data_IF_869872699748
#
_entry.id   IF_869872699748
#
_cell.length_a   1.000
_cell.length_b   1.000
_cell.length_c   1.000
_cell.angle_alpha   90.00
_cell.angle_beta   90.00
_cell.angle_gamma   90.00
#
_symmetry.space_group_name_H-M   'P 1'
#
loop_
_entity.id
_entity.type
_entity.pdbx_description
1 polymer ?
#
# COMPACT_ATOMS: atom_id res chain seq x y z
N UNK A 1 55.43 -30.15 -3.31
CA UNK A 1 54.77 -29.28 -2.58
C UNK A 1 53.74 -29.21 -2.74
N UNK A 2 52.74 -29.71 -1.68
CA UNK A 2 51.01 -29.50 -2.24
C UNK A 2 50.91 -27.93 -1.24
N UNK A 3 49.95 -27.62 -1.98
CA UNK A 3 49.25 -26.33 -1.17
C UNK A 3 47.98 -26.85 -1.03
N UNK A 4 47.46 -26.66 0.05
CA UNK A 4 46.53 -26.79 0.78
C UNK A 4 45.89 -25.18 0.77
N UNK A 5 44.71 -25.58 -0.33
CA UNK A 5 44.10 -24.06 -0.47
C UNK A 5 42.67 -23.94 1.15
N UNK A 6 42.94 -23.27 1.45
CA UNK A 6 41.97 -22.96 2.63
C UNK A 6 40.89 -22.49 2.27
N UNK A 7 39.62 -22.67 1.91
CA UNK A 7 38.17 -22.21 1.60
C UNK A 7 37.71 -21.99 2.82
N UNK A 8 38.21 -20.37 3.32
CA UNK A 8 37.52 -19.84 4.35
C UNK A 8 35.76 -19.89 4.48
N UNK A 9 35.20 -20.53 4.87
CA UNK A 9 33.65 -21.14 4.76
C UNK A 9 33.14 -19.97 5.27
N UNK A 10 32.40 -18.89 4.55
CA UNK A 10 31.62 -17.80 4.92
C UNK A 10 30.64 -18.26 5.87
N UNK A 11 30.50 -18.28 6.78
CA UNK A 11 29.72 -18.21 8.10
C UNK A 11 28.61 -17.70 8.48
N UNK A 12 27.38 -17.67 7.49
CA UNK A 12 26.32 -16.99 7.01
C UNK A 12 25.53 -16.46 8.45
N UNK A 13 25.41 -15.82 9.14
CA UNK A 13 24.81 -15.55 10.12
C UNK A 13 23.06 -15.22 10.52
N UNK A 14 22.38 -16.29 10.54
CA UNK A 14 20.80 -15.91 10.54
C UNK A 14 20.57 -14.83 10.63
N UNK A 15 19.31 -14.17 10.09
CA UNK A 15 18.61 -12.78 10.32
C UNK A 15 17.54 -12.94 10.76
N UNK A 16 17.47 -11.87 12.00
CA UNK A 16 16.62 -12.02 13.02
C UNK A 16 15.54 -10.86 12.51
N UNK A 17 13.96 -11.45 13.16
CA UNK A 17 13.02 -11.03 13.13
C UNK A 17 13.04 -9.63 13.89
N UNK A 18 13.20 -8.49 12.97
CA UNK A 18 13.50 -6.59 13.83
C UNK A 18 11.45 -6.24 13.43
N UNK A 19 11.88 -4.77 14.12
CA UNK A 19 10.56 -4.08 13.39
C UNK A 19 10.62 -3.66 12.08
N UNK A 20 9.91 -3.02 11.59
CA UNK A 20 9.82 -2.47 10.15
C UNK A 20 9.09 -1.41 10.34
N UNK A 21 9.42 -0.91 9.71
CA UNK A 21 8.92 1.26 9.20
C UNK A 21 9.00 1.53 8.29
N UNK A 22 8.23 2.12 7.85
CA UNK A 22 8.20 2.77 5.81
C UNK A 22 7.52 4.31 6.21
N UNK A 23 7.89 5.33 5.59
CA UNK A 23 7.02 6.28 5.80
C UNK A 23 7.82 7.24 4.42
N UNK A 24 6.35 8.14 4.25
CA UNK A 24 6.64 9.09 2.76
C UNK A 24 6.64 9.96 3.30
N UNK A 25 6.50 10.39 4.64
CA UNK A 25 6.44 11.68 5.55
C UNK A 25 5.74 12.49 5.43
N UNK A 26 5.35 13.90 5.60
CA UNK A 26 4.33 14.72 5.76
C UNK A 26 3.64 15.36 4.98
N UNK A 27 2.06 15.54 4.48
CA UNK A 27 1.73 16.58 3.84
C UNK A 27 2.76 17.72 3.16
N UNK A 28 2.87 17.68 2.04
CA UNK A 28 3.50 19.00 1.11
C UNK A 28 2.02 19.74 0.82
N UNK A 29 1.14 19.68 0.81
CA UNK A 29 0.52 20.72 0.63
C UNK A 29 -0.30 21.23 -0.55
N UNK A 30 0.63 20.52 -1.73
CA UNK A 30 0.47 20.37 -3.08
C UNK A 30 -1.22 19.84 -3.74
N UNK A 31 -1.51 18.57 -3.68
CA UNK A 31 -1.87 17.92 -4.21
C UNK A 31 -2.88 17.00 -3.08
N UNK A 32 -4.48 17.21 -3.56
CA UNK A 32 -5.28 16.14 -2.93
C UNK A 32 -5.90 14.95 -3.94
N UNK A 33 -5.72 13.95 -3.87
CA UNK A 33 -6.34 12.99 -4.58
C UNK A 33 -7.62 12.43 -4.47
N UNK A 34 -8.30 11.82 -5.27
CA UNK A 34 -9.59 11.53 -4.74
C UNK A 34 -9.59 10.04 -4.38
N UNK A 35 -9.66 9.14 -3.40
CA UNK A 35 -9.85 8.15 -2.70
C UNK A 35 -10.93 7.81 -2.22
N UNK A 36 -12.06 6.70 -2.92
CA UNK A 36 -13.45 6.78 -2.56
C UNK A 36 -13.82 5.59 -3.31
N UNK A 37 -14.38 4.82 -2.05
CA UNK A 37 -15.51 3.80 -2.50
C UNK A 37 -17.06 4.09 -3.44
N UNK A 38 -17.24 3.03 -4.07
CA UNK A 38 -18.68 3.54 -5.08
C UNK A 38 -19.75 3.81 -4.10
N UNK A 39 -20.20 4.97 -4.44
CA UNK A 39 -21.69 5.13 -3.54
C UNK A 39 -22.80 5.63 -4.37
N UNK A 40 -23.93 5.89 -3.86
CA UNK A 40 -24.92 6.48 -4.90
C UNK A 40 -25.01 7.83 -5.61
N UNK A 41 -24.53 7.23 -7.07
CA UNK A 41 -24.43 8.33 -7.43
C UNK A 41 -22.89 9.41 -7.67
N UNK A 42 -22.07 8.11 -7.40
CA UNK A 42 -20.59 8.31 -7.21
C UNK A 42 -19.67 6.94 -7.50
N UNK A 43 -18.79 6.91 -8.30
CA UNK A 43 -18.00 6.13 -8.52
C UNK A 43 -16.91 5.83 -7.96
N UNK A 44 -16.57 4.43 -7.80
CA UNK A 44 -15.09 4.23 -7.43
C UNK A 44 -14.31 4.64 -7.83
N UNK A 45 -13.25 5.20 -7.26
CA UNK A 45 -11.88 5.96 -7.37
C UNK A 45 -10.60 5.86 -6.29
N UNK A 46 -9.89 4.79 -7.05
CA UNK A 46 -8.52 4.23 -6.16
C UNK A 46 -7.49 4.86 -6.38
N UNK A 47 -6.62 5.75 -5.52
CA UNK A 47 -5.14 6.47 -5.76
C UNK A 47 -4.40 5.24 -4.81
N UNK A 48 -3.20 5.14 -5.97
CA UNK A 48 -2.15 4.08 -4.72
C UNK A 48 -0.71 4.48 -5.02
N UNK A 49 -0.02 4.21 -4.23
CA UNK A 49 1.65 4.82 -3.94
C UNK A 49 2.73 3.83 -3.08
N UNK A 50 3.78 3.90 -3.84
CA UNK A 50 4.54 2.69 -3.65
C UNK A 50 5.72 2.42 -2.67
N UNK A 51 5.67 1.31 -1.91
CA UNK A 51 6.89 1.05 -0.87
C UNK A 51 7.18 -0.16 -1.38
N UNK A 52 8.62 -0.31 -0.90
CA UNK A 52 9.81 -1.70 -0.99
C UNK A 52 10.14 -2.21 0.17
N UNK A 53 9.88 -3.72 0.26
CA UNK A 53 9.96 -4.13 1.25
C UNK A 53 11.05 -5.65 1.14
N UNK A 54 12.52 -5.24 1.51
CA UNK A 54 13.96 -5.72 1.28
C UNK A 54 13.57 -7.14 1.34
N UNK A 55 12.98 -7.75 2.92
CA UNK A 55 13.03 -9.16 3.52
C UNK A 55 11.49 -9.34 3.25
N UNK A 56 10.65 -10.17 3.45
CA UNK A 56 9.48 -10.69 3.78
C UNK A 56 9.28 -10.12 5.59
N UNK A 57 7.96 -9.22 5.01
CA UNK A 57 7.47 -8.75 6.13
C UNK A 57 6.13 -9.23 6.63
N UNK A 58 5.44 -8.99 7.87
CA UNK A 58 4.42 -9.33 8.94
C UNK A 58 3.85 -7.85 8.99
N UNK A 59 3.07 -6.79 8.32
CA UNK A 59 2.81 -5.43 8.33
C UNK A 59 1.28 -5.46 9.29
N UNK A 60 1.41 -4.89 10.70
CA UNK A 60 0.20 -4.78 11.16
C UNK A 60 -0.60 -3.63 11.33
N UNK A 61 -0.13 -2.46 10.76
CA UNK A 61 -0.61 -1.02 10.85
C UNK A 61 -0.31 -0.07 9.94
N UNK A 62 -0.99 0.96 9.81
CA UNK A 62 -0.75 1.98 8.74
C UNK A 62 -1.05 3.47 9.23
N UNK A 63 -0.72 4.15 8.84
CA UNK A 63 -1.36 5.67 8.63
C UNK A 63 -1.23 6.12 7.16
N UNK A 64 -2.50 7.45 7.57
CA UNK A 64 -3.08 7.81 5.94
C UNK A 64 -3.04 9.00 6.57
N UNK A 65 -2.95 10.26 5.46
CA UNK A 65 -3.11 11.52 5.84
C UNK A 65 -4.13 11.85 4.60
N UNK A 66 -5.30 12.28 4.76
CA UNK A 66 -6.28 13.36 4.21
C UNK A 66 -6.36 14.10 4.12
N UNK A 67 -7.39 14.83 3.02
CA UNK A 67 -8.90 16.17 3.52
C UNK A 67 -9.82 15.31 3.30
N UNK A 68 -10.80 15.74 4.33
CA UNK A 68 -12.44 15.39 4.19
C UNK A 68 -13.05 16.93 3.49
N UNK A 69 -13.32 17.29 2.49
CA UNK A 69 -14.19 18.17 1.86
C UNK A 69 -15.20 18.50 2.40
N UNK A 70 -16.19 18.17 3.14
CA UNK A 70 -17.26 18.18 3.89
C UNK A 70 -17.10 18.68 5.38
N UNK A 71 -17.65 19.59 6.20
CA UNK A 71 -17.52 19.97 7.49
C UNK A 71 -18.60 18.69 7.97
N UNK A 72 -17.90 18.15 9.03
CA UNK A 72 -18.90 17.34 10.15
C UNK A 72 -18.59 15.72 9.60
N UNK A 73 -18.18 15.75 7.99
CA UNK A 73 -18.16 14.21 7.79
C UNK A 73 -17.81 13.51 8.54
N UNK A 74 -18.35 12.26 8.48
CA UNK A 74 -17.75 10.90 9.48
C UNK A 74 -17.39 9.87 8.51
N UNK A 75 -15.81 9.17 8.89
CA UNK A 75 -15.41 8.48 8.19
C UNK A 75 -16.60 7.16 8.84
N UNK A 76 -16.68 6.09 7.87
CA UNK A 76 -17.78 4.94 7.74
C UNK A 76 -16.99 4.36 7.37
N UNK A 77 -16.38 3.77 6.93
CA UNK A 77 -15.15 2.54 6.51
C UNK A 77 -14.06 3.56 5.94
N UNK A 78 -12.74 2.08 5.89
CA UNK A 78 -11.62 2.22 5.50
C UNK A 78 -11.62 1.05 4.81
N UNK A 79 -10.90 0.42 3.69
CA UNK A 79 -10.22 -0.37 3.01
C UNK A 79 -9.26 -0.17 2.39
N UNK A 80 -8.18 -1.43 2.66
CA UNK A 80 -7.04 -1.12 2.07
C UNK A 80 -6.51 -2.91 1.33
N UNK A 81 -6.23 -2.30 -0.12
CA UNK A 81 -5.85 -3.19 -1.28
C UNK A 81 -4.20 -3.06 -1.09
N UNK A 82 -3.79 -3.93 -2.05
CA UNK A 82 -2.24 -4.11 -1.81
C UNK A 82 -2.36 -4.58 -3.32
N UNK A 83 -1.20 -4.34 -4.30
CA UNK A 83 -1.14 -4.69 -5.72
C UNK A 83 0.30 -5.07 -6.21
N UNK A 84 0.97 -5.45 -6.92
CA UNK A 84 2.34 -5.88 -7.20
C UNK A 84 2.59 -4.99 -8.92
N UNK A 85 3.75 -4.77 -8.66
CA UNK A 85 4.25 -3.57 -9.97
C UNK A 85 4.26 -4.66 -11.17
N UNK A 86 3.36 -3.74 -12.27
CA UNK A 86 3.44 -4.86 -13.27
C UNK A 86 4.63 -4.63 -13.84
N UNK A 87 4.93 -5.94 -14.68
CA UNK A 87 3.51 -6.84 -15.10
C UNK A 87 2.68 -7.58 -14.30
N UNK A 88 3.49 -7.68 -12.90
CA UNK A 88 3.11 -9.04 -12.28
C UNK A 88 0.92 -8.89 -12.24
N UNK A 89 0.49 -9.85 -12.07
CA UNK A 89 -0.84 -9.85 -11.61
C UNK A 89 -1.97 -8.97 -12.41
N UNK A 90 -1.24 -9.51 -14.40
CA UNK A 90 -1.60 -8.48 -14.77
C UNK A 90 -1.91 -9.01 -16.19
N UNK A 91 -2.91 -9.35 -17.57
CA UNK A 91 -2.57 -9.74 -18.78
C UNK A 91 -2.06 -8.81 -18.92
N UNK A 92 -0.77 -9.09 -19.63
CA UNK A 92 0.08 -8.57 -20.67
C UNK A 92 -0.41 -8.24 -22.28
N UNK A 93 -1.52 -9.48 -22.42
CA UNK A 93 -1.46 -9.28 -23.84
C UNK A 93 -2.66 -8.35 -23.95
N UNK A 94 -3.62 -7.36 -23.06
CA UNK A 94 -4.54 -6.84 -23.40
C UNK A 94 -3.82 -5.62 -24.00
N UNK A 95 -4.83 -4.70 -24.70
CA UNK A 95 -4.03 -3.31 -25.21
C UNK A 95 -4.80 -2.44 -23.82
N UNK A 96 -3.56 -1.32 -23.54
CA UNK A 96 -3.90 -0.76 -22.53
C UNK A 96 -4.42 0.77 -22.89
N UNK A 97 -5.30 0.97 -22.01
CA UNK A 97 -6.47 2.62 -22.30
C UNK A 97 -5.38 3.45 -21.99
N UNK A 98 -4.14 3.02 -21.48
CA UNK A 98 -3.42 4.56 -20.87
C UNK A 98 -1.79 4.55 -22.00
N UNK A 99 -1.39 5.34 -21.91
CA UNK A 99 0.02 5.97 -22.15
C UNK A 99 1.32 4.65 -21.83
N UNK A 100 0.86 4.54 -20.25
CA UNK A 100 2.46 3.33 -20.30
C UNK A 100 1.80 2.59 -18.72
N UNK A 101 1.97 1.32 -19.03
CA UNK A 101 1.80 0.17 -17.66
C UNK A 101 3.36 0.29 -17.04
N UNK A 102 4.36 0.77 -17.55
CA UNK A 102 5.71 0.78 -16.62
C UNK A 102 5.71 1.46 -15.78
N UNK A 103 5.77 0.10 -14.52
CA UNK A 103 5.76 0.61 -13.15
C UNK A 103 4.51 1.24 -12.55
N UNK A 104 3.32 0.74 -12.74
CA UNK A 104 2.13 1.18 -12.70
C UNK A 104 1.96 0.01 -11.52
N UNK A 105 0.70 -0.07 -10.42
CA UNK A 105 -0.09 -1.09 -9.88
C UNK A 105 -0.21 -2.41 -11.07
N UNK A 106 -0.21 -3.12 -10.43
CA UNK A 106 -1.02 -4.57 -11.64
C UNK A 106 -2.68 -4.28 -12.06
N UNK A 107 -3.06 -5.04 -12.81
CA UNK A 107 -4.24 -5.37 -12.83
C UNK A 107 -5.34 -5.65 -11.80
N UNK A 108 -5.05 -7.21 -11.09
CA UNK A 108 -5.52 -7.46 -10.15
C UNK A 108 -4.32 -6.90 -8.53
N UNK A 109 -5.67 -6.84 -7.63
CA UNK A 109 -4.97 -7.18 -5.98
C UNK A 109 -4.48 -8.26 -5.60
N UNK A 110 -3.76 -7.82 -4.31
CA UNK A 110 -3.52 -9.34 -3.82
C UNK A 110 -4.43 -9.48 -2.79
N UNK A 111 -5.59 -10.44 -2.97
CA UNK A 111 -6.27 -10.81 -2.61
C UNK A 111 -6.16 -11.10 -1.48
N UNK A 112 -5.25 -11.91 -0.77
CA UNK A 112 -4.50 -12.11 0.65
C UNK A 112 -4.27 -11.10 1.57
N UNK A 113 -3.62 -9.76 0.53
CA UNK A 113 -3.69 -8.67 1.36
C UNK A 113 -5.06 -7.49 1.87
N UNK A 114 -5.67 -7.76 0.94
CA UNK A 114 -6.90 -6.65 1.18
C UNK A 114 -7.76 -7.42 2.88
N UNK A 115 -7.83 -5.84 3.22
CA UNK A 115 -8.65 -5.48 4.54
C UNK A 115 -9.23 -4.33 4.62
N UNK A 116 -10.51 -4.70 5.31
CA UNK A 116 -11.72 -3.61 5.39
C UNK A 116 -12.54 -3.74 6.80
N UNK A 117 -12.61 -2.31 6.68
CA UNK A 117 -13.35 -2.68 8.25
C UNK A 117 -14.57 -2.78 8.76
N UNK A 118 -15.67 -2.93 7.69
CA UNK A 118 -16.81 -3.56 7.07
C UNK A 118 -16.83 -4.56 7.57
N UNK A 119 -15.53 -5.53 6.92
CA UNK A 119 -15.46 -6.87 7.11
C UNK A 119 -14.95 -7.11 8.86
N UNK A 120 -14.21 -6.30 9.13
CA UNK A 120 -13.56 -6.57 10.51
C UNK A 120 -12.06 -6.83 10.46
N UNK A 121 -11.50 -7.10 9.51
CA UNK A 121 -10.20 -7.45 9.20
C UNK A 121 -9.20 -6.25 9.11
N UNK A 122 -9.72 -5.23 9.16
CA UNK A 122 -9.19 -3.68 9.80
C UNK A 122 -9.81 -3.06 11.02
N UNK A 123 -9.28 -2.42 12.05
CA UNK A 123 -9.95 -1.07 12.74
C UNK A 123 -9.19 0.35 12.00
N UNK A 124 -9.94 1.17 12.44
CA UNK A 124 -9.67 2.34 12.24
C UNK A 124 -9.89 3.59 13.07
N UNK A 125 -9.14 4.31 13.45
CA UNK A 125 -9.00 5.97 14.07
C UNK A 125 -8.97 7.34 13.31
N UNK A 126 -9.70 8.27 13.18
CA UNK A 126 -9.16 9.13 12.39
C UNK A 126 -9.17 10.46 13.54
N UNK A 127 -8.13 11.31 13.45
CA UNK A 127 -7.24 12.27 14.15
C UNK A 127 -7.30 13.50 13.57
N UNK A 128 -8.51 14.65 13.53
CA UNK A 128 -8.31 15.80 12.89
C UNK A 128 -6.86 16.89 13.05
N UNK A 129 -6.33 16.44 12.20
CA UNK A 129 -4.47 17.94 12.54
C UNK A 129 -4.63 19.09 12.43
N UNK A 130 -5.73 19.16 11.25
CA UNK A 130 -5.98 20.68 10.96
C UNK A 130 -7.82 20.92 10.73
N UNK A 131 -8.06 21.87 10.88
CA UNK A 131 -9.81 22.08 10.84
C UNK A 131 -10.31 23.24 9.76
N UNK A 132 -9.12 23.29 8.89
CA UNK A 132 -8.71 24.25 7.79
C UNK A 132 -7.67 23.73 7.28
N UNK A 133 -7.35 22.99 6.40
CA UNK A 133 -6.28 23.07 5.75
C UNK A 133 -6.62 23.22 3.97
N UNK A 134 -5.46 23.37 3.11
CA UNK A 134 -6.12 23.46 2.15
C UNK A 134 -4.51 22.95 0.80
N UNK A 135 -5.07 22.38 -0.17
CA UNK A 135 -3.97 22.03 -1.29
C UNK A 135 -4.03 22.83 -2.37
N UNK A 136 -2.87 23.15 -3.69
CA UNK A 136 -2.54 23.73 -4.68
C UNK A 136 -3.99 23.31 -5.61
N UNK A 137 -3.80 22.32 -5.19
CA UNK A 137 -4.39 21.32 -6.63
C UNK A 137 -5.16 20.07 -6.35
N UNK A 138 -6.15 19.48 -7.22
CA UNK A 138 -7.15 18.34 -6.74
C UNK A 138 -6.61 17.24 -7.88
N UNK A 139 -7.47 15.79 -7.97
CA UNK A 139 -7.51 14.94 -9.09
C UNK A 139 -8.64 14.40 -8.50
N UNK A 140 -9.59 15.07 -8.97
CA UNK A 140 -11.24 14.12 -8.73
C UNK A 140 -11.46 13.52 -10.10
N UNK A 141 -11.64 14.51 -10.65
CA UNK A 141 -12.76 14.29 -11.58
C UNK A 141 -11.63 14.00 -13.13
N UNK A 142 -11.67 13.52 -14.46
CA UNK A 142 -11.24 13.34 -15.50
C UNK A 142 -10.24 12.84 -15.39
N UNK A 143 -10.43 11.63 -14.78
CA UNK A 143 -9.45 10.65 -14.87
C UNK A 143 -9.81 9.37 -15.67
N UNK A 144 -9.24 9.13 -16.95
CA UNK A 144 -9.97 8.88 -18.37
C UNK A 144 -8.75 8.18 -18.82
N UNK A 145 -9.11 7.69 -19.79
CA UNK A 145 -8.32 6.89 -21.28
C UNK A 145 -7.17 7.99 -21.71
N UNK A 146 -6.36 7.62 -22.07
CA UNK A 146 -5.62 8.22 -23.19
C UNK A 146 -6.76 9.58 -24.34
N UNK A 147 -6.27 10.71 -23.82
CA UNK A 147 -5.55 11.61 -23.10
C UNK A 147 -6.52 12.16 -21.60
N UNK A 148 -5.37 11.40 -21.05
CA UNK A 148 -5.19 11.87 -19.50
C UNK A 148 -5.38 12.96 -18.80
N UNK A 149 -5.15 14.48 -19.74
CA UNK A 149 -4.26 15.49 -19.12
C UNK A 149 -5.27 16.49 -19.03
N UNK A 150 -5.82 16.87 -17.93
CA UNK A 150 -6.62 17.57 -17.31
C UNK A 150 -6.25 18.57 -17.00
N UNK A 151 -5.01 19.06 -16.21
CA UNK A 151 -4.35 19.74 -15.47
C UNK A 151 -5.14 20.00 -13.74
N UNK A 152 -5.67 18.69 -13.48
CA UNK A 152 -6.17 18.36 -12.23
C UNK A 152 -7.64 19.58 -11.88
N UNK A 153 -8.09 20.13 -10.60
CA UNK A 153 -9.78 20.80 -10.54
C UNK A 153 -9.65 22.07 -10.06
N UNK A 154 -7.90 22.16 -9.28
CA UNK A 154 -7.57 23.35 -8.91
C UNK A 154 -7.39 23.41 -7.33
N UNK A 155 -7.42 24.22 -6.63
CA UNK A 155 -7.47 24.14 -4.83
C UNK A 155 -8.69 24.00 -4.66
N UNK A 156 -8.95 23.06 -3.12
CA UNK A 156 -9.83 22.55 -2.23
C UNK A 156 -9.21 22.74 -0.87
N UNK A 157 -10.14 23.03 -0.04
CA UNK A 157 -9.64 23.19 1.31
C UNK A 157 -11.08 22.33 2.04
N UNK A 158 -10.69 21.64 3.48
CA UNK A 158 -11.18 20.99 4.30
C UNK A 158 -10.61 20.92 5.76
N UNK A 159 -11.10 19.59 6.13
CA UNK A 159 -10.17 19.28 7.54
C UNK A 159 -9.26 18.23 7.32
N UNK A 160 -8.23 18.28 7.60
CA UNK A 160 -7.25 17.61 7.78
C UNK A 160 -7.46 16.44 8.09
N UNK A 161 -7.23 15.22 8.37
CA UNK A 161 -7.01 14.25 9.26
C UNK A 161 -6.51 13.29 9.02
N UNK A 162 -5.65 12.78 10.12
CA UNK A 162 -4.83 11.49 10.01
C UNK A 162 -5.14 10.16 10.41
N UNK A 163 -5.80 8.78 9.64
CA UNK A 163 -6.72 8.15 9.80
C UNK A 163 -5.27 6.74 10.27
N UNK A 164 -5.26 6.06 11.56
CA UNK A 164 -4.73 5.19 11.36
C UNK A 164 -5.35 3.83 11.84
N UNK A 165 -4.79 3.05 11.11
CA UNK A 165 -5.69 1.77 11.05
C UNK A 165 -4.14 0.88 11.60
N UNK A 166 -5.03 -0.36 12.07
CA UNK A 166 -4.87 -1.31 12.77
C UNK A 166 -5.10 -2.57 12.27
N UNK A 167 -4.36 -3.49 11.43
CA UNK A 167 -4.98 -4.75 10.90
C UNK A 167 -5.07 -5.88 11.71
N UNK A 168 -6.64 -6.43 12.24
CA UNK A 168 -6.72 -7.28 13.10
C UNK A 168 -6.43 -8.37 12.22
N UNK A 169 -6.69 -8.83 11.42
CA UNK A 169 -5.55 -9.54 10.35
C UNK A 169 -4.61 -8.85 9.93
N UNK A 170 -3.40 -9.14 10.33
CA UNK A 170 -2.14 -8.67 9.54
C UNK A 170 -1.78 -9.43 7.98
N UNK A 171 -1.11 -8.13 7.39
CA UNK A 171 -0.82 -8.59 6.09
C UNK A 171 0.74 -8.97 5.77
N UNK A 172 0.71 -10.46 5.20
CA UNK A 172 2.26 -11.39 5.05
C UNK A 172 2.64 -10.59 3.75
N UNK A 173 3.53 -10.19 3.21
CA UNK A 173 4.52 -9.66 2.40
C UNK A 173 5.45 -10.62 2.30
N UNK A 174 6.08 -11.40 0.85
CA UNK A 174 7.50 -11.66 0.37
C UNK A 174 8.38 -9.89 0.37
N UNK A 175 9.41 -10.44 0.30
CA UNK A 175 10.06 -8.49 -0.26
C UNK A 175 9.68 -8.71 -1.85
N UNK A 176 9.92 -7.17 -1.93
CA UNK A 176 9.04 -6.60 -3.27
C UNK A 176 8.68 -5.95 -3.12
N UNK A 177 8.11 -5.00 -4.34
CA UNK A 177 7.74 -3.93 -4.53
C UNK A 177 6.47 -3.49 -4.89
N UNK A 178 5.68 -3.17 -3.76
CA UNK A 178 4.17 -3.23 -4.02
C UNK A 178 3.58 -1.67 -3.51
N UNK A 179 2.68 -1.62 -4.47
CA UNK A 179 1.55 -0.21 -4.15
C UNK A 179 0.35 -0.19 -3.34
N UNK A 180 0.20 0.76 -2.36
CA UNK A 180 -0.89 0.58 -1.01
C UNK A 180 -1.84 1.61 -1.17
N UNK A 181 -3.00 1.06 -1.74
CA UNK A 181 -3.98 1.40 -2.01
C UNK A 181 -5.03 1.49 -0.75
N UNK A 182 -5.21 3.07 -0.44
CA UNK A 182 -6.30 3.34 0.69
C UNK A 182 -7.60 3.48 0.06
N UNK A 183 -8.72 3.27 0.82
CA UNK A 183 -10.08 3.68 0.19
C UNK A 183 -10.98 4.26 1.22
N UNK A 184 -11.70 5.50 1.64
CA UNK A 184 -12.01 6.21 2.89
C UNK A 184 -13.58 6.25 2.11
N UNK A 185 -14.57 5.50 3.00
CA UNK A 185 -16.30 6.00 2.56
C UNK A 185 -16.19 6.92 3.74
N UNK A 186 -16.42 8.21 3.07
CA UNK A 186 -17.26 9.41 4.17
C UNK A 186 -18.76 9.67 3.77
N UNK A 187 -19.37 9.89 5.06
CA UNK A 187 -20.85 9.60 4.82
C UNK A 187 -21.19 11.47 4.03
N UNK A 188 -20.32 12.46 3.63
CA UNK A 188 -20.25 13.55 3.17
C UNK A 188 -18.91 13.92 3.00
N UNK A 189 -18.90 14.69 1.54
CA UNK A 189 -18.12 15.16 0.52
C UNK A 189 -17.38 13.80 0.19
N UNK A 190 -16.04 14.02 0.14
CA UNK A 190 -15.11 13.28 -0.87
C UNK A 190 -13.97 13.32 0.58
N UNK A 191 -12.83 11.94 0.44
CA UNK A 191 -11.70 12.02 0.81
C UNK A 191 -10.46 12.03 -0.12
N UNK A 192 -9.72 13.33 0.19
CA UNK A 192 -8.44 13.55 -0.48
C UNK A 192 -7.29 13.07 -0.06
N UNK A 193 -7.05 12.09 -0.85
CA UNK A 193 -5.61 11.20 0.28
C UNK A 193 -4.57 12.61 -0.53
N UNK A 194 -3.54 12.91 0.43
CA UNK A 194 -3.09 14.18 0.67
C UNK A 194 -1.18 14.23 0.27
N UNK A 195 -1.18 14.75 -0.86
CA UNK A 195 0.38 14.03 -1.23
C UNK A 195 1.24 14.55 -0.20
N UNK A 196 2.56 13.96 -0.39
CA UNK A 196 4.47 13.73 0.52
C UNK A 196 4.74 14.75 -0.48
N UNK A 197 6.12 15.29 -0.10
CA UNK A 197 6.98 15.75 -1.41
C UNK A 197 7.65 14.47 -2.15
N UNK A 198 8.15 15.04 -3.36
CA UNK A 198 8.89 14.20 -3.91
C UNK A 198 9.12 12.73 -4.04
N UNK A 199 8.73 11.50 -5.01
CA UNK A 199 9.32 10.36 -4.71
C UNK A 199 10.78 10.28 -4.04
N UNK A 200 11.07 9.51 -3.09
CA UNK A 200 12.61 9.10 -2.69
C UNK A 200 12.96 8.23 -3.74
N UNK A 201 14.32 8.15 -3.73
CA UNK A 201 15.09 7.73 -4.93
C UNK A 201 14.72 5.85 -4.40
N UNK A 202 14.12 5.62 -5.47
CA UNK A 202 13.85 4.05 -5.89
C UNK A 202 12.27 3.53 -5.92
N UNK A 203 11.01 5.17 -5.27
CA UNK A 203 10.41 5.33 -4.95
C UNK A 203 9.24 5.02 -6.60
N UNK A 204 8.23 4.77 -6.83
CA UNK A 204 7.62 5.35 -8.06
C UNK A 204 6.78 6.43 -7.68
N UNK A 205 6.12 6.36 -8.61
CA UNK A 205 4.97 8.44 -8.31
C UNK A 205 3.85 7.59 -7.78
N UNK A 206 2.80 7.99 -7.11
CA UNK A 206 1.23 8.30 -7.16
C UNK A 206 0.65 8.28 -8.39
N UNK A 207 0.00 6.73 -8.18
CA UNK A 207 -1.35 6.07 -9.47
C UNK A 207 -2.42 6.74 -9.03
N UNK A 208 -3.60 6.98 -10.16
CA UNK A 208 -5.29 6.63 -10.15
C UNK A 208 -5.68 6.41 -11.02
N UNK A 209 -6.23 5.46 -10.79
CA UNK A 209 -7.72 4.78 -11.51
C UNK A 209 -9.35 4.89 -10.80
N UNK A 210 -9.81 5.33 -11.76
CA UNK A 210 -11.11 4.95 -11.39
C UNK A 210 -12.29 3.31 -12.24
N UNK A 211 -13.24 3.31 -12.04
CA UNK A 211 -14.25 2.12 -12.35
C UNK A 211 -14.31 2.01 -13.99
N UNK A 212 -14.09 3.32 -14.74
CA UNK A 212 -13.89 3.06 -16.12
C UNK A 212 -12.79 3.01 -16.83
N UNK A 213 -11.56 3.04 -16.36
CA UNK A 213 -10.46 2.94 -16.28
C UNK A 213 -9.61 1.71 -16.10
N UNK A 214 -10.15 0.88 -14.94
CA UNK A 214 -9.97 -0.31 -14.66
C UNK A 214 -10.00 -0.92 -15.49
N UNK A 215 -8.93 -2.38 -15.83
CA UNK A 215 -7.59 -2.24 -14.61
C UNK A 215 -6.32 -1.40 -14.80
N UNK A 216 -6.69 -0.57 -15.85
CA UNK A 216 -5.29 0.29 -16.13
C UNK A 216 -5.43 1.07 -15.07
N UNK A 217 -3.95 2.24 -14.55
CA UNK A 217 -3.66 3.06 -13.84
C UNK A 217 -3.40 4.17 -14.77
N UNK A 218 -3.29 5.59 -14.22
CA UNK A 218 -2.87 6.87 -14.79
C UNK A 218 -1.69 7.17 -13.75
N UNK A 219 -0.90 7.77 -13.91
CA UNK A 219 0.40 8.83 -13.10
C UNK A 219 -0.90 9.93 -12.79
N UNK A 220 -0.63 10.49 -11.67
CA UNK A 220 -1.48 11.99 -11.24
C UNK A 220 -0.60 12.67 -11.65
N UNK A 221 0.72 13.42 -10.86
CA UNK A 221 1.24 14.33 -11.78
C UNK A 221 1.59 13.89 -13.43
N UNK A 222 2.31 12.67 -13.95
CA UNK A 222 2.50 12.77 -15.91
C UNK A 222 1.62 13.02 -16.47
N UNK A 223 0.77 11.86 -16.42
CA UNK A 223 -0.36 11.65 -16.94
C UNK A 223 -1.48 12.92 -16.76
N UNK A 224 -2.28 12.87 -15.60
CA UNK A 224 -3.16 13.96 -15.27
C UNK A 224 -2.96 15.42 -15.15
N UNK A 225 -1.89 15.33 -14.56
CA UNK A 225 -1.95 16.97 -14.49
C UNK A 225 -1.27 17.53 -15.33
N UNK A 226 -0.02 16.43 -15.97
CA UNK A 226 0.70 16.97 -17.17
C UNK A 226 1.69 17.88 -17.04
N UNK A 227 2.07 18.65 -17.83
CA UNK A 227 3.07 19.59 -18.20
C UNK A 227 4.67 18.88 -18.96
N UNK A 228 4.52 17.62 -19.25
CA UNK A 228 5.43 16.99 -19.87
C UNK A 228 6.51 16.39 -19.46
N UNK A 229 8.27 17.29 -19.67
CA UNK A 229 9.33 16.90 -18.88
C UNK A 229 9.55 17.19 -17.21
N UNK A 230 8.44 18.53 -17.30
CA UNK A 230 8.32 19.48 -16.02
C UNK A 230 7.18 18.95 -15.13
N UNK A 231 6.60 17.59 -15.11
CA UNK A 231 5.65 17.40 -14.80
C UNK A 231 5.62 16.99 -13.40
N UNK A 232 4.57 17.43 -12.62
CA UNK A 232 5.39 16.97 -11.08
C UNK A 232 4.87 15.51 -10.81
N UNK A 233 5.79 15.21 -9.86
CA UNK A 233 5.96 13.99 -8.88
C UNK A 233 5.35 13.92 -7.61
N UNK A 234 4.64 13.06 -7.05
CA UNK A 234 3.71 13.17 -5.55
C UNK A 234 4.70 11.65 -5.65
N UNK A 235 4.90 11.79 -3.65
CA UNK A 235 4.43 10.19 -2.97
C UNK A 235 2.43 10.67 -2.42
N UNK A 236 2.11 9.93 -2.12
CA UNK A 236 0.71 10.00 -0.88
C UNK A 236 1.31 9.76 0.59
N UNK A 237 0.81 10.38 1.37
CA UNK A 237 1.02 10.75 2.66
C UNK A 237 0.94 9.51 4.01
N UNK A 238 1.60 8.36 3.64
CA UNK A 238 1.27 7.24 4.24
C UNK A 238 2.70 6.96 5.16
N UNK A 239 2.50 5.83 6.20
CA UNK A 239 3.65 5.03 6.86
C UNK A 239 2.85 3.06 7.26
N UNK A 240 3.61 2.84 7.23
CA UNK A 240 3.48 1.43 7.37
C UNK A 240 4.53 0.60 8.77
N UNK A 241 3.76 0.00 9.59
CA UNK A 241 4.57 -0.32 10.77
C UNK A 241 4.44 -1.89 10.42
N UNK A 242 5.39 -2.66 11.03
CA UNK A 242 5.48 -4.39 11.49
C UNK A 242 6.73 -4.50 11.69
N UNK A 243 6.70 -5.83 11.26
CA UNK A 243 8.38 -6.95 11.81
C UNK A 243 8.65 -7.21 10.34
N UNK A 244 9.48 -7.27 10.24
CA UNK A 244 9.95 -8.46 9.18
C UNK A 244 10.74 -9.77 9.76
N UNK A 245 10.48 -10.46 8.88
CA UNK A 245 10.51 -12.10 8.96
C UNK A 245 11.02 -13.07 8.40
N UNK A 246 12.77 -12.83 8.52
CA UNK A 246 13.60 -13.46 7.39
C UNK A 246 13.19 -14.74 7.63
N UNK A 247 13.60 -15.83 6.55
CA UNK A 247 14.02 -17.32 6.81
C UNK A 247 12.74 -18.21 6.83
N UNK A 248 11.41 -17.02 6.56
CA UNK A 248 10.74 -17.95 6.26
C UNK A 248 10.81 -18.92 5.01
N UNK A 249 9.86 -20.06 4.60
CA UNK A 249 9.79 -20.46 3.35
C UNK A 249 9.05 -19.66 2.11
N UNK A 250 9.69 -20.35 0.93
CA UNK A 250 9.23 -19.37 -0.54
C UNK A 250 7.94 -19.81 -0.91
N UNK A 251 7.08 -18.73 -0.88
CA UNK A 251 6.07 -18.69 -1.58
C UNK A 251 6.01 -20.09 -2.44
N UNK A 252 4.55 -20.69 -2.73
CA UNK A 252 4.57 -21.73 -4.21
C UNK A 252 5.40 -22.95 -3.50
N UNK A 253 6.25 -22.98 -2.71
CA UNK A 253 7.22 -24.30 -2.59
C UNK A 253 6.41 -25.54 -1.39
N UNK A 254 6.38 -26.33 -1.75
CA UNK A 254 5.45 -27.33 -0.83
C UNK A 254 6.20 -27.18 0.62
N UNK A 255 7.07 -27.04 0.83
CA UNK A 255 7.33 -26.93 2.29
C UNK A 255 7.44 -25.42 3.03
N UNK A 256 6.47 -24.53 2.02
CA UNK A 256 7.17 -22.96 2.86
C UNK A 256 6.48 -22.69 3.81
N UNK A 257 4.98 -23.37 4.08
CA UNK A 257 4.13 -23.76 5.26
C UNK A 257 5.32 -24.13 6.47
N UNK A 258 5.61 -25.21 6.62
CA UNK A 258 6.22 -25.84 7.47
C UNK A 258 7.87 -25.69 7.84
N UNK A 259 8.33 -24.56 6.68
CA UNK A 259 9.48 -23.57 7.02
C UNK A 259 9.49 -22.72 7.53
N UNK A 260 8.35 -22.15 7.70
CA UNK A 260 7.55 -20.18 8.05
C UNK A 260 7.77 -20.87 8.98
N UNK A 261 6.56 -21.77 9.29
CA UNK A 261 6.39 -21.88 11.37
C UNK A 261 7.26 -22.12 11.97
N UNK A 262 8.62 -22.63 11.52
CA UNK A 262 9.95 -23.26 12.14
C UNK A 262 10.47 -22.25 12.34
N UNK A 263 10.74 -21.44 11.12
CA UNK A 263 11.08 -20.15 10.97
C UNK A 263 10.93 -19.31 12.30
N UNK A 264 9.16 -19.09 12.13
CA UNK A 264 8.67 -18.00 13.58
C UNK A 264 8.77 -18.51 14.84
N UNK A 265 8.90 -20.10 14.76
CA UNK A 265 8.88 -20.70 16.32
C UNK A 265 10.39 -20.36 16.90
N UNK A 266 10.96 -20.70 15.99
CA UNK A 266 12.80 -20.31 16.69
C UNK A 266 13.03 -18.61 16.59
N UNK A 267 12.65 -17.68 15.99
CA UNK A 267 12.84 -16.27 16.10
C UNK A 267 11.92 -15.74 16.52
N UNK A 268 10.84 -16.11 17.43
CA UNK A 268 10.29 -15.71 18.33
C UNK A 268 9.74 -16.58 20.05
N UNK A 269 11.07 -17.56 19.98
CA UNK A 269 11.09 -17.98 21.30
C UNK A 269 10.16 -18.96 21.37
N UNK A 270 8.95 -19.68 20.46
CA UNK A 270 7.66 -20.56 20.34
C UNK A 270 6.59 -19.97 19.30
N UNK A 271 6.16 -20.52 18.74
CA UNK A 271 4.65 -19.77 17.59
C UNK A 271 4.02 -19.33 18.51
N UNK A 272 3.48 -19.44 19.74
CA UNK A 272 2.58 -18.89 20.33
C UNK A 272 3.61 -17.26 20.64
N UNK A 273 4.49 -17.13 21.13
CA UNK A 273 4.73 -15.78 21.12
C UNK A 273 4.88 -14.70 19.74
N UNK A 274 5.91 -15.78 18.65
CA UNK A 274 5.72 -14.76 17.26
C UNK A 274 4.20 -14.18 16.87
N UNK A 275 3.11 -15.12 17.25
CA UNK A 275 1.50 -14.94 16.65
C UNK A 275 1.18 -13.53 17.80
N UNK A 276 1.44 -13.35 19.32
CA UNK A 276 1.37 -12.29 19.44
C UNK A 276 2.54 -10.70 19.33
N UNK A 277 3.51 -11.14 19.05
CA UNK A 277 4.22 -10.61 18.86
C UNK A 277 4.25 -9.81 17.38
N UNK A 278 4.06 -10.41 16.01
CA UNK A 278 3.29 -9.90 15.11
C UNK A 278 1.98 -9.42 15.08
N UNK A 279 1.13 -9.87 15.60
CA UNK A 279 -0.08 -9.05 16.10
C UNK A 279 -1.30 -9.63 15.52
N UNK A 280 -1.09 -11.12 15.92
CA UNK A 280 -1.88 -11.57 15.36
C UNK A 280 -2.80 -12.11 16.41
N UNK A 281 -4.30 -12.73 16.12
CA UNK A 281 -5.31 -12.54 17.39
C UNK A 281 -4.99 -14.04 17.82
N UNK A 282 -4.40 -15.01 17.00
CA UNK A 282 -4.13 -16.71 17.63
C UNK A 282 -3.31 -17.22 17.05
N UNK A 283 -2.68 -18.10 17.36
CA UNK A 283 -1.59 -19.22 16.71
C UNK A 283 -2.04 -19.53 15.70
N UNK A 284 -3.48 -20.11 15.22
CA UNK A 284 -4.34 -20.78 14.14
C UNK A 284 -4.40 -19.02 12.85
N UNK A 285 -4.92 -18.21 13.43
CA UNK A 285 -4.88 -16.92 12.89
C UNK A 285 -3.13 -16.81 12.19
N UNK A 286 -2.18 -16.76 13.21
CA UNK A 286 -0.75 -16.94 12.30
C UNK A 286 -0.72 -18.06 11.63
N UNK A 287 -0.86 -18.92 11.78
CA UNK A 287 -0.98 -20.62 10.69
C UNK A 287 -1.47 -19.95 9.30
N UNK A 288 -2.76 -19.88 9.73
CA UNK A 288 -3.55 -19.36 8.51
C UNK A 288 -3.33 -18.79 7.09
N UNK A 289 -2.67 -17.22 8.06
CA UNK A 289 -1.96 -16.24 7.08
C UNK A 289 -0.67 -16.52 6.58
N UNK A 290 -0.10 -17.63 7.11
CA UNK A 290 1.17 -18.17 6.52
C UNK A 290 0.45 -19.46 5.77
N UNK A 291 0.07 -20.01 5.44
CA UNK A 291 -0.87 -20.77 4.52
C UNK A 291 -1.36 -20.04 3.38
N UNK A 292 -1.86 -18.90 3.48
CA UNK A 292 -2.33 -18.14 2.15
C UNK A 292 -0.98 -17.50 1.96
N UNK A 293 -0.04 -16.60 2.64
CA UNK A 293 1.16 -16.86 1.80
C UNK A 293 1.80 -17.56 1.17
N UNK A 294 1.72 -18.73 1.73
CA UNK A 294 2.51 -19.91 0.92
C UNK A 294 1.34 -20.51 -0.14
N UNK A 295 0.42 -20.35 -0.68
CA UNK A 295 -0.38 -20.65 -1.61
C UNK A 295 -0.75 -22.29 -1.55
N UNK A 296 -0.73 -22.28 -0.24
CA UNK A 296 -0.69 -24.14 0.23
C UNK A 296 -2.42 -24.21 0.98
#
# INVERSE_FOLDING_TARGET
MAAAMITAGVLATPAWAGPFSFTTGNTDGLLGALSRSESTGKIETETADDFILTETTVINAATITGLITAPLANISNVEVELYHVFPLDSDTLRQPRVLTRTNSPADVEIDAATRDGGDGTLGFSASPLNASFSVANTVVNGINPTPSTTGGEGPASGEEVQITITFTQPIVLPAGHYFFRPEVLVNGGDFLYLSAPKPIVSDLQAWIRNSRLSPDWVRIGTDVIGGGAAAPKFNMTFSLSGNTVPEVGTAGEPSCHGESVSALARQFGGIRSAASTLGFSSVDALQDSFKEFCNS
#
